data_IF_784334369291
#
_entry.id   IF_784334369291
#
_cell.length_a   1.000
_cell.length_b   1.000
_cell.length_c   1.000
_cell.angle_alpha   90.00
_cell.angle_beta   90.00
_cell.angle_gamma   90.00
#
_symmetry.space_group_name_H-M   'P 1'
#
loop_
_entity.id
_entity.type
_entity.pdbx_description
1 polymer ?
#
# COMPACT_ATOMS: atom_id res chain seq x y z
N UNK A 1 7.56 26.91 0.73
CA UNK A 1 7.98 25.64 0.23
C UNK A 1 9.08 25.63 -0.31
N UNK A 2 10.37 25.15 -0.84
CA UNK A 2 11.52 25.16 -1.89
C UNK A 2 11.54 23.36 -2.16
N UNK A 3 11.50 23.62 -3.42
CA UNK A 3 11.79 21.96 -4.31
C UNK A 3 12.72 22.02 -4.88
N UNK A 4 13.65 21.09 -4.92
CA UNK A 4 14.44 20.70 -5.26
C UNK A 4 14.29 19.04 -5.98
N UNK A 5 15.26 18.84 -7.51
CA UNK A 5 15.05 17.45 -7.80
C UNK A 5 16.14 16.66 -7.30
N UNK A 6 15.44 15.24 -7.27
CA UNK A 6 16.49 14.40 -7.09
C UNK A 6 16.46 13.24 -8.44
N UNK A 7 17.92 12.70 -7.92
CA UNK A 7 18.61 11.79 -9.10
C UNK A 7 17.13 11.08 -9.26
N UNK A 8 16.89 10.47 -10.93
CA UNK A 8 15.63 9.68 -11.46
C UNK A 8 14.62 10.53 -11.03
N UNK A 9 13.65 9.47 -10.26
CA UNK A 9 12.43 9.71 -10.21
C UNK A 9 12.16 10.73 -8.30
N UNK A 10 11.58 11.62 -8.72
CA UNK A 10 10.79 12.70 -7.65
C UNK A 10 11.58 14.10 -7.28
N UNK A 11 11.25 14.56 -6.26
CA UNK A 11 11.91 15.99 -5.41
C UNK A 11 11.86 15.74 -4.07
N UNK A 12 12.80 16.58 -3.54
CA UNK A 12 13.14 17.07 -2.35
C UNK A 12 11.96 18.33 -2.15
N UNK A 13 11.36 18.39 -1.66
CA UNK A 13 10.65 19.64 -0.27
C UNK A 13 11.23 20.25 0.35
N UNK A 14 11.55 21.19 1.07
CA UNK A 14 12.15 21.87 2.31
C UNK A 14 11.13 22.98 2.50
N UNK A 15 11.13 23.04 3.97
CA UNK A 15 10.31 24.52 4.21
C UNK A 15 9.53 24.34 3.61
N UNK A 16 8.60 23.21 4.45
CA UNK A 16 6.97 22.84 4.49
C UNK A 16 6.25 23.60 5.56
N UNK A 17 5.49 23.85 5.77
CA UNK A 17 4.49 24.28 7.20
C UNK A 17 3.40 23.40 6.95
N UNK A 18 2.83 22.02 7.65
CA UNK A 18 2.04 21.83 7.46
C UNK A 18 0.47 21.53 8.35
N UNK A 19 0.16 23.05 8.87
CA UNK A 19 -0.45 23.73 9.02
C UNK A 19 -0.92 25.01 8.24
N UNK A 20 -0.28 25.20 7.15
CA UNK A 20 -0.45 25.96 5.62
C UNK A 20 -1.25 25.52 4.95
N UNK A 21 -2.67 25.79 4.45
CA UNK A 21 -3.41 25.32 3.34
C UNK A 21 -2.59 25.39 2.27
N UNK A 22 -2.17 26.52 1.90
CA UNK A 22 -1.24 26.44 0.23
C UNK A 22 -0.27 25.27 0.16
N UNK A 23 0.34 25.29 1.69
CA UNK A 23 1.80 24.23 1.30
C UNK A 23 1.20 22.83 1.03
N UNK A 24 -0.08 22.41 1.82
CA UNK A 24 -0.58 21.33 1.53
C UNK A 24 -1.20 21.13 0.09
N UNK A 25 -1.45 22.12 -0.40
CA UNK A 25 -2.69 22.03 -1.59
C UNK A 25 -1.23 21.98 -2.66
N UNK A 26 0.24 22.77 -2.19
CA UNK A 26 1.08 22.17 -3.20
C UNK A 26 2.14 21.41 -3.24
N UNK A 27 2.10 20.52 -1.92
CA UNK A 27 2.41 19.03 -2.14
C UNK A 27 1.70 18.34 -2.68
N UNK A 28 0.10 17.95 -2.53
CA UNK A 28 -0.52 17.34 -3.53
C UNK A 28 -0.47 17.62 -4.81
N UNK A 29 -0.01 18.55 -5.44
CA UNK A 29 0.24 19.08 -6.70
C UNK A 29 1.54 18.26 -7.03
N UNK A 30 2.73 18.37 -6.26
CA UNK A 30 3.87 18.30 -5.99
C UNK A 30 3.55 16.63 -6.45
N UNK A 31 3.56 16.11 -5.70
CA UNK A 31 2.84 14.49 -5.23
C UNK A 31 2.54 13.80 -6.94
N UNK A 32 1.29 14.64 -7.06
CA UNK A 32 1.24 13.88 -8.72
C UNK A 32 1.97 14.14 -9.85
N UNK A 33 2.31 14.94 -9.46
CA UNK A 33 3.69 15.59 -10.67
C UNK A 33 5.06 15.17 -10.75
N UNK A 34 5.37 14.83 -9.85
CA UNK A 34 6.86 14.02 -9.46
C UNK A 34 6.58 12.84 -8.90
N UNK A 35 5.41 11.86 -8.26
CA UNK A 35 5.72 10.79 -8.62
C UNK A 35 6.04 10.55 -6.94
N UNK A 36 6.97 11.00 -6.90
CA UNK A 36 7.33 10.88 -5.51
C UNK A 36 8.12 12.21 -4.68
N UNK A 37 7.93 12.69 -3.38
CA UNK A 37 8.56 13.64 -2.55
C UNK A 37 9.00 13.56 -1.62
N UNK A 38 9.75 13.74 -1.33
CA UNK A 38 10.71 13.54 0.17
C UNK A 38 10.60 14.76 0.87
N UNK A 39 9.90 15.01 1.95
CA UNK A 39 10.17 16.43 2.82
C UNK A 39 11.07 15.39 3.70
N UNK A 40 11.76 16.83 3.97
CA UNK A 40 13.54 16.61 4.99
C UNK A 40 12.72 17.14 6.16
N UNK A 41 13.74 17.01 7.27
CA UNK A 41 13.70 17.06 8.72
C UNK A 41 12.07 17.09 9.18
N UNK A 42 11.32 15.94 9.23
CA UNK A 42 10.26 15.72 9.67
C UNK A 42 10.42 15.67 11.21
N UNK A 43 9.44 15.92 11.88
CA UNK A 43 9.60 15.59 13.39
C UNK A 43 7.62 14.86 14.15
N UNK A 44 7.46 13.85 13.22
CA UNK A 44 6.44 13.68 14.49
C UNK A 44 6.60 12.38 15.14
N UNK A 45 5.01 12.81 16.27
CA UNK A 45 4.93 11.31 17.13
C UNK A 45 3.71 10.99 16.15
N UNK A 46 3.08 10.14 16.38
CA UNK A 46 2.00 9.40 15.85
C UNK A 46 0.86 10.01 15.43
N UNK A 47 0.55 11.03 16.42
CA UNK A 47 -0.85 12.10 16.42
C UNK A 47 -0.46 12.32 15.09
N UNK A 48 1.05 13.93 15.19
CA UNK A 48 1.47 14.72 14.47
C UNK A 48 1.27 14.00 12.80
N UNK A 49 1.56 12.30 12.84
CA UNK A 49 1.88 11.78 11.60
C UNK A 49 0.91 11.93 10.92
N UNK A 50 -0.21 11.19 12.22
CA UNK A 50 -1.65 11.01 11.59
C UNK A 50 -2.45 12.76 10.89
N UNK A 51 -2.24 13.34 11.78
CA UNK A 51 -2.35 14.24 11.44
C UNK A 51 -2.31 14.74 10.11
N UNK A 52 -0.76 15.33 9.93
CA UNK A 52 -0.28 15.03 8.19
C UNK A 52 -1.10 13.99 7.36
N UNK A 53 -1.98 13.15 7.61
CA UNK A 53 -2.31 12.42 6.51
C UNK A 53 -3.62 12.61 6.31
N UNK A 54 -4.06 12.74 7.58
CA UNK A 54 -5.64 13.66 7.54
C UNK A 54 -6.12 15.25 6.21
N UNK A 55 -4.36 16.19 6.17
CA UNK A 55 -4.61 17.31 5.64
C UNK A 55 -4.27 16.41 3.98
N UNK A 56 -3.97 15.13 3.79
CA UNK A 56 -3.72 14.99 2.59
C UNK A 56 -4.63 14.20 1.96
N UNK A 57 -5.75 13.28 2.92
CA UNK A 57 -6.76 12.52 2.42
C UNK A 57 -7.24 11.92 3.62
N UNK A 58 -8.10 10.93 3.11
CA UNK A 58 -8.73 10.69 4.61
C UNK A 58 -8.42 9.31 4.78
N UNK A 59 -7.72 9.20 6.07
CA UNK A 59 -7.09 7.84 6.59
C UNK A 59 -8.05 6.70 6.89
N UNK A 60 -6.94 5.97 6.32
CA UNK A 60 -8.01 4.09 6.79
C UNK A 60 -6.99 3.38 7.55
N UNK A 61 -7.63 2.67 8.57
CA UNK A 61 -7.33 1.74 8.95
C UNK A 61 -6.53 0.55 8.05
N UNK A 62 -5.86 0.10 8.48
CA UNK A 62 -5.61 -1.36 7.89
C UNK A 62 -6.89 -2.06 8.46
N UNK A 63 -6.92 -2.98 7.51
CA UNK A 63 -8.01 -4.10 8.33
C UNK A 63 -7.22 -5.20 8.91
N UNK A 64 -5.63 -5.39 9.34
CA UNK A 64 -5.71 -6.62 10.05
C UNK A 64 -5.00 -5.97 11.35
N UNK A 65 -5.49 -5.68 12.83
CA UNK A 65 -5.19 -5.33 13.90
C UNK A 65 -3.42 -5.34 14.18
N UNK A 66 -2.72 -6.07 13.55
CA UNK A 66 -1.51 -6.77 13.98
C UNK A 66 -0.35 -5.49 13.26
N UNK A 67 -0.89 -4.92 12.18
CA UNK A 67 -0.01 -3.63 12.05
C UNK A 67 -0.46 -2.47 12.28
N UNK A 68 -1.64 -2.46 13.55
CA UNK A 68 -1.50 -0.90 14.13
C UNK A 68 -0.43 -0.71 14.90
N UNK A 69 -0.91 0.59 15.11
CA UNK A 69 0.23 1.38 16.43
C UNK A 69 -0.26 1.54 17.81
N UNK A 70 0.25 1.78 18.37
CA UNK A 70 -0.39 0.92 19.64
C UNK A 70 -1.36 2.31 20.26
N UNK A 71 -0.92 3.28 20.29
CA UNK A 71 -2.10 4.38 20.62
C UNK A 71 -3.03 5.07 19.71
N UNK A 72 -2.38 5.04 17.90
CA UNK A 72 -2.88 5.60 16.95
C UNK A 72 -3.53 4.29 15.71
N UNK A 73 -4.12 3.86 15.54
CA UNK A 73 -4.46 2.63 15.40
C UNK A 73 -4.40 2.73 13.60
N UNK A 74 -4.81 4.03 13.38
CA UNK A 74 -4.83 4.14 11.82
C UNK A 74 -3.08 4.68 10.97
N UNK A 75 -2.58 4.31 12.04
CA UNK A 75 -0.66 4.58 11.81
C UNK A 75 -0.71 2.79 11.57
N UNK A 76 -0.38 2.16 10.45
CA UNK A 76 0.79 1.18 10.25
C UNK A 76 1.81 1.22 10.33
N UNK A 77 2.22 0.07 11.29
CA UNK A 77 3.36 0.12 11.77
C UNK A 77 4.01 -1.49 11.13
N UNK A 78 5.24 -1.07 10.14
CA UNK A 78 6.22 -2.42 9.91
C UNK A 78 7.24 -2.12 10.67
N UNK A 79 8.09 -3.00 11.26
CA UNK A 79 8.83 -2.87 12.73
C UNK A 79 9.61 -4.73 12.63
N UNK A 80 11.01 -4.85 12.52
CA UNK A 80 11.39 -5.72 13.30
C UNK A 80 11.05 -5.59 14.64
N UNK A 81 11.66 -6.67 15.45
CA UNK A 81 11.46 -6.51 16.93
C UNK A 81 11.96 -5.29 17.99
N UNK A 82 11.41 -4.89 19.04
CA UNK A 82 12.04 -3.71 19.35
C UNK A 82 12.86 -4.44 20.27
N UNK A 83 14.00 -3.95 20.94
CA UNK A 83 15.34 -4.07 21.31
C UNK A 83 15.09 -4.79 22.90
N UNK A 84 13.96 -4.45 23.43
CA UNK A 84 13.19 -5.36 24.40
C UNK A 84 12.93 -6.70 24.29
N UNK A 85 12.92 -6.92 22.72
CA UNK A 85 12.40 -8.26 22.59
C UNK A 85 10.94 -7.89 22.31
N UNK A 86 9.89 -6.85 22.44
CA UNK A 86 9.15 -7.10 22.25
C UNK A 86 8.59 -6.62 20.21
N UNK A 87 7.27 -7.02 20.22
CA UNK A 87 7.09 -7.49 18.34
C UNK A 87 5.92 -5.88 18.36
N UNK A 88 6.13 -5.27 17.75
CA UNK A 88 5.14 -3.67 17.40
C UNK A 88 4.84 -4.16 15.43
N UNK A 89 3.90 -4.07 15.39
CA UNK A 89 3.90 -4.11 13.96
C UNK A 89 4.40 -5.64 13.27
N UNK A 90 4.70 -5.67 12.14
CA UNK A 90 4.69 -6.52 11.50
C UNK A 90 5.87 -6.74 10.13
N UNK A 91 7.13 -7.43 10.57
CA UNK A 91 8.24 -7.67 9.94
C UNK A 91 8.04 -7.86 8.52
N UNK A 92 9.06 -7.09 7.79
CA UNK A 92 9.38 -7.86 6.16
C UNK A 92 8.00 -7.86 5.53
N UNK A 93 7.29 -6.13 5.68
CA UNK A 93 6.34 -6.16 4.88
C UNK A 93 6.62 -5.53 3.26
N UNK A 94 5.72 -5.87 2.67
CA UNK A 94 5.85 -5.62 0.94
C UNK A 94 7.39 -5.86 0.45
N UNK A 95 7.75 -6.84 0.77
CA UNK A 95 8.50 -7.99 -0.69
C UNK A 95 8.49 -7.83 -2.02
N UNK A 96 7.33 -7.53 -2.28
CA UNK A 96 6.65 -7.89 -4.06
C UNK A 96 6.13 -6.55 -4.28
N UNK A 97 5.75 -6.32 -5.55
CA UNK A 97 5.51 -5.40 -6.08
C UNK A 97 4.12 -4.71 -5.64
N UNK A 98 3.56 -3.83 -5.31
CA UNK A 98 2.36 -3.67 -5.34
C UNK A 98 1.91 -1.92 -5.10
N UNK A 99 0.67 -1.30 -5.52
CA UNK A 99 0.14 -0.58 -4.75
C UNK A 99 -0.60 -0.62 -3.69
N UNK A 100 -0.74 0.36 -2.84
CA UNK A 100 -1.26 0.47 -1.45
C UNK A 100 -2.56 -0.14 -1.94
N UNK A 101 -3.62 -1.07 -1.40
CA UNK A 101 -4.83 -1.22 -1.21
C UNK A 101 -5.39 -1.45 -2.82
N UNK A 102 -4.43 -1.55 -3.37
CA UNK A 102 -5.24 -2.14 -4.69
C UNK A 102 -6.32 -2.81 -5.24
N UNK A 103 -6.46 -4.03 -3.78
CA UNK A 103 -7.36 -4.74 -4.01
C UNK A 103 -8.06 -4.68 -3.24
N UNK A 104 -8.33 -3.22 -2.60
CA UNK A 104 -9.70 -2.86 -1.49
C UNK A 104 -10.91 -1.66 -3.11
N UNK A 105 -12.18 -1.34 -2.48
CA UNK A 105 -13.05 -1.23 -3.38
C UNK A 105 -12.40 0.76 -3.51
N UNK A 106 -11.61 1.14 -2.78
CA UNK A 106 -11.02 2.74 -2.73
C UNK A 106 -10.22 2.26 -2.39
N UNK A 107 -8.74 2.18 -3.04
CA UNK A 107 -7.14 2.12 -3.36
C UNK A 107 -7.00 3.49 -2.38
N UNK A 108 -5.80 3.63 -1.97
CA UNK A 108 -5.12 4.80 -1.43
C UNK A 108 -4.81 5.99 -2.99
N UNK A 109 -5.31 7.28 -2.72
CA UNK A 109 -4.30 7.84 -3.89
C UNK A 109 -3.05 8.19 -3.44
N UNK A 110 -2.12 8.68 -2.26
CA UNK A 110 -1.22 9.24 -1.36
C UNK A 110 -0.56 8.07 -0.41
N UNK A 111 -0.05 7.54 -0.89
CA UNK A 111 0.61 6.68 0.63
C UNK A 111 1.86 7.82 1.35
N UNK A 112 2.19 7.46 2.83
CA UNK A 112 3.02 8.57 3.65
C UNK A 112 3.73 6.90 4.01
N UNK A 113 5.37 6.97 4.02
CA UNK A 113 6.12 6.71 5.03
C UNK A 113 7.03 7.42 5.68
N UNK A 114 7.34 7.10 6.84
CA UNK A 114 7.86 7.94 8.08
C UNK A 114 8.57 6.80 8.91
N UNK A 115 10.41 6.54 8.09
CA UNK A 115 11.18 5.70 8.40
C UNK A 115 11.79 6.07 9.88
N UNK A 116 11.28 5.42 11.22
CA UNK A 116 11.57 5.82 12.67
C UNK A 116 13.30 5.28 12.35
N UNK A 117 13.50 4.33 12.91
CA UNK A 117 14.84 3.43 12.65
C UNK A 117 15.03 2.84 11.02
N UNK A 118 16.35 3.52 10.79
CA UNK A 118 16.64 3.27 9.39
C UNK A 118 17.92 2.25 10.00
N UNK A 119 18.08 0.70 9.16
CA UNK A 119 19.06 -0.37 8.96
C UNK A 119 20.47 0.61 8.27
N UNK A 120 21.72 0.08 8.74
CA UNK A 120 22.59 0.66 7.96
C UNK A 120 22.49 -0.05 6.57
N UNK A 121 22.50 -1.21 6.24
CA UNK A 121 22.08 -1.74 5.06
C UNK A 121 20.39 -1.89 4.20
N UNK A 122 20.85 -2.49 2.97
CA UNK A 122 19.19 -2.35 2.22
C UNK A 122 18.26 -1.42 2.71
N UNK A 123 18.54 0.25 2.84
CA UNK A 123 17.53 0.73 3.26
C UNK A 123 17.22 1.56 1.53
N UNK A 124 15.45 1.65 1.95
CA UNK A 124 15.10 2.26 0.46
C UNK A 124 13.32 1.31 0.14
N UNK A 125 13.18 1.85 -0.77
CA UNK A 125 11.77 1.41 -1.75
C UNK A 125 12.13 1.68 -3.12
N UNK A 126 11.78 0.39 -3.84
CA UNK A 126 11.54 0.42 -4.99
C UNK A 126 10.57 0.69 -5.47
N UNK A 127 10.38 1.64 -6.88
CA UNK A 127 9.22 2.34 -7.50
C UNK A 127 9.32 1.97 -8.83
N UNK A 128 8.19 1.62 -9.49
CA UNK A 128 8.09 1.81 -10.78
C UNK A 128 7.04 2.69 -11.19
N UNK A 129 7.10 3.53 -12.44
CA UNK A 129 6.07 4.38 -13.14
C UNK A 129 5.42 3.56 -13.67
N UNK A 130 3.95 3.28 -13.54
CA UNK A 130 3.19 2.43 -14.22
C UNK A 130 2.54 3.37 -15.63
N UNK A 131 2.12 4.59 -15.36
CA UNK A 131 2.04 5.92 -16.25
C UNK A 131 3.24 5.67 -17.49
N UNK A 132 4.51 6.38 -16.84
CA UNK A 132 5.72 6.09 -17.51
C UNK A 132 6.12 4.25 -18.28
N UNK A 133 5.69 3.41 -17.75
CA UNK A 133 5.42 1.96 -18.66
C UNK A 133 4.92 1.50 -19.64
N UNK A 134 3.26 2.29 -19.42
CA UNK A 134 2.34 2.28 -20.60
C UNK A 134 2.57 3.12 -21.49
N UNK A 135 3.26 4.40 -21.54
CA UNK A 135 3.81 5.05 -22.55
C UNK A 135 4.84 4.29 -23.41
N UNK A 136 5.55 3.85 -23.12
CA UNK A 136 6.51 2.11 -23.77
C UNK A 136 5.79 0.74 -23.90
N UNK A 137 4.58 0.75 -23.83
CA UNK A 137 4.13 -0.45 -24.37
C UNK A 137 3.95 -0.28 -25.94
N UNK A 138 4.05 -0.98 -26.32
CA UNK A 138 4.18 -0.86 -28.05
C UNK A 138 2.78 -1.11 -28.25
N UNK A 139 1.94 -0.72 -29.77
CA UNK A 139 0.97 -0.71 -29.80
C UNK A 139 0.31 -2.31 -29.97
N UNK A 140 0.99 -3.02 -30.16
CA UNK A 140 -0.03 -4.32 -30.17
C UNK A 140 -0.94 -4.64 -28.66
N UNK A 141 0.46 -4.19 -27.73
CA UNK A 141 -0.19 -4.59 -26.45
C UNK A 141 -0.70 -3.71 -26.16
N UNK A 142 -1.08 -2.42 -25.92
CA UNK A 142 -1.72 -1.55 -25.83
C UNK A 142 -2.74 -1.62 -26.43
N UNK A 143 -3.21 -2.34 -27.40
CA UNK A 143 -4.69 -2.75 -28.10
C UNK A 143 -5.25 -3.86 -27.43
N UNK A 144 -4.51 -4.67 -26.65
CA UNK A 144 -4.71 -6.09 -26.71
C UNK A 144 -5.29 -5.77 -24.86
N UNK A 145 -4.72 -4.44 -24.37
CA UNK A 145 -4.98 -4.43 -22.77
C UNK A 145 -6.68 -3.09 -23.05
N UNK A 146 -6.91 -2.70 -24.12
CA UNK A 146 -7.45 -1.09 -24.07
C UNK A 146 -8.80 -1.62 -23.48
N UNK A 147 -9.88 -3.10 -23.99
CA UNK A 147 -11.20 -3.25 -23.12
C UNK A 147 -11.08 -4.34 -22.24
N UNK A 148 -9.84 -4.44 -21.57
CA UNK A 148 -9.53 -5.58 -20.52
C UNK A 148 -10.00 -5.06 -18.64
N UNK A 149 -10.09 -5.92 -18.30
CA UNK A 149 -9.90 -5.64 -16.65
C UNK A 149 -9.12 -6.37 -16.55
N UNK A 150 -8.54 -6.30 -14.84
CA UNK A 150 -7.60 -6.98 -13.82
C UNK A 150 -8.29 -6.77 -12.61
N UNK A 151 -7.85 -8.57 -12.09
CA UNK A 151 -8.89 -8.79 -10.87
C UNK A 151 -7.65 -8.61 -10.24
N UNK A 152 -8.04 -8.03 -8.76
CA UNK A 152 -7.40 -7.59 -7.66
C UNK A 152 -7.60 -8.13 -6.15
N UNK A 153 -6.28 -9.30 -5.76
CA UNK A 153 -7.02 -9.67 -4.32
C UNK A 153 -5.53 -9.66 -3.39
N UNK A 154 -6.26 -9.83 -1.71
CA UNK A 154 -4.81 -9.79 -1.13
C UNK A 154 -4.88 -11.35 -0.71
N UNK A 155 -5.35 -12.51 -1.76
CA UNK A 155 -5.16 -13.57 -1.43
C UNK A 155 -3.82 -14.29 -1.37
N UNK A 156 -3.34 -13.83 -2.18
CA UNK A 156 -1.29 -13.83 -2.62
C UNK A 156 -0.66 -13.58 -1.47
N UNK A 157 -0.97 -12.67 -0.77
CA UNK A 157 -0.22 -11.71 0.21
C UNK A 157 0.01 -11.59 1.22
N UNK A 158 -1.22 -11.99 2.30
CA UNK A 158 -1.95 -12.48 3.22
C UNK A 158 -0.65 -12.85 4.20
N UNK A 159 -1.02 -12.80 5.36
CA UNK A 159 0.42 -13.22 6.47
C UNK A 159 -0.78 -14.43 7.11
N UNK A 160 -0.10 -15.12 7.73
CA UNK A 160 -1.03 -16.85 8.34
C UNK A 160 -0.68 -16.01 9.58
N UNK A 161 -1.33 -16.39 10.55
CA UNK A 161 -1.47 -15.54 12.18
C UNK A 161 -1.42 -17.16 12.65
N UNK A 162 -0.97 -16.80 14.09
CA UNK A 162 0.01 -18.24 15.10
C UNK A 162 -1.61 -18.89 15.27
N UNK A 163 -2.58 -18.26 15.60
CA UNK A 163 -3.95 -19.00 15.15
C UNK A 163 -4.14 -19.93 13.77
N UNK A 164 -4.10 -19.49 12.93
CA UNK A 164 -4.42 -19.88 12.14
C UNK A 164 -3.47 -21.69 11.60
N UNK A 165 -2.39 -21.59 12.40
CA UNK A 165 -1.24 -23.24 12.44
C UNK A 165 -1.80 -23.97 11.69
N UNK A 166 -2.79 -24.51 12.50
CA UNK A 166 -3.42 -25.81 12.36
C UNK A 166 -5.03 -25.61 11.54
N UNK A 167 -4.98 -24.60 10.63
CA UNK A 167 -6.46 -24.22 10.33
C UNK A 167 -6.65 -24.72 9.01
N UNK A 168 -7.32 -25.49 8.06
CA UNK A 168 -7.00 -25.85 6.29
C UNK A 168 -7.14 -24.37 5.35
N UNK A 169 -6.02 -24.42 4.79
CA UNK A 169 -5.89 -23.31 4.00
C UNK A 169 -6.90 -22.85 3.36
N UNK A 170 -7.92 -23.91 2.62
CA UNK A 170 -9.58 -23.23 2.19
C UNK A 170 -9.91 -22.63 2.87
N UNK A 171 -10.01 -22.81 4.28
CA UNK A 171 -10.47 -21.90 4.93
C UNK A 171 -10.74 -20.69 5.59
N UNK A 172 -9.27 -20.74 5.33
CA UNK A 172 -8.47 -19.00 5.78
C UNK A 172 -8.47 -18.31 4.31
N UNK A 173 -8.78 -18.77 2.72
CA UNK A 173 -8.66 -18.46 2.55
C UNK A 173 -10.35 -17.62 1.52
N UNK A 174 -11.27 -18.36 2.28
CA UNK A 174 -12.47 -18.55 2.39
C UNK A 174 -12.75 -17.38 3.01
N UNK A 175 -12.29 -17.22 4.45
CA UNK A 175 -12.18 -15.78 5.43
C UNK A 175 -12.02 -14.71 5.02
N UNK A 176 -10.51 -14.94 4.21
CA UNK A 176 -10.01 -14.03 3.45
C UNK A 176 -10.97 -12.84 2.66
N UNK A 177 -11.29 -14.12 1.46
CA UNK A 177 -12.33 -13.43 0.10
C UNK A 177 -13.61 -13.17 0.98
N UNK A 178 -13.83 -13.22 1.98
CA UNK A 178 -15.55 -13.03 2.73
C UNK A 178 -14.97 -11.60 3.44
N UNK A 179 -14.19 -11.07 4.08
CA UNK A 179 -13.34 -9.78 4.39
C UNK A 179 -13.05 -9.04 3.49
N UNK A 180 -12.49 -9.27 2.32
CA UNK A 180 -11.96 -8.60 1.10
C UNK A 180 -12.05 -8.93 -0.43
N UNK A 181 -13.28 -9.26 -0.59
CA UNK A 181 -13.58 -9.62 -1.81
C UNK A 181 -12.98 -9.20 -2.96
N UNK A 182 -12.46 -10.08 -3.91
CA UNK A 182 -11.46 -9.63 -4.90
C UNK A 182 -12.45 -8.55 -6.33
N UNK A 183 -11.71 -7.53 -6.44
CA UNK A 183 -11.92 -5.91 -6.76
C UNK A 183 -11.39 -5.92 -8.56
N UNK A 184 -12.45 -5.88 -9.26
CA UNK A 184 -12.04 -5.88 -10.54
C UNK A 184 -12.53 -4.44 -11.21
N UNK A 185 -10.94 -3.78 -11.81
CA UNK A 185 -11.22 -2.46 -12.38
C UNK A 185 -10.68 -2.56 -13.79
N UNK A 186 -10.62 -1.82 -14.94
CA UNK A 186 -9.97 -1.62 -16.51
C UNK A 186 -8.32 -2.30 -15.77
N UNK A 187 -8.09 -2.70 -16.79
CA UNK A 187 -6.47 -3.18 -17.07
C UNK A 187 -5.67 -1.64 -17.13
N UNK A 188 -6.47 -0.65 -17.68
CA UNK A 188 -5.92 0.45 -18.19
C UNK A 188 -6.73 1.75 -17.26
N UNK A 189 -6.05 2.31 -16.02
CA UNK A 189 -6.63 3.41 -15.63
C UNK A 189 -5.51 4.70 -16.01
N UNK A 190 -7.26 5.84 -16.15
CA UNK A 190 -6.96 7.30 -16.25
C UNK A 190 -6.70 7.86 -15.00
N UNK A 191 -5.75 8.32 -14.42
CA UNK A 191 -5.01 9.09 -12.99
C UNK A 191 -5.92 10.51 -13.22
N UNK A 192 -7.11 10.30 -12.22
CA UNK A 192 -8.14 11.20 -12.06
C UNK A 192 -7.50 12.36 -11.99
N UNK A 193 -6.25 12.91 -11.85
CA UNK A 193 -5.14 14.30 -11.33
C UNK A 193 -4.59 14.72 -12.64
N UNK A 194 -3.97 13.76 -12.76
CA UNK A 194 -3.05 13.87 -14.23
C UNK A 194 -3.76 13.80 -15.89
N UNK A 195 -4.37 13.39 -15.87
CA UNK A 195 -4.88 12.42 -16.83
C UNK A 195 -4.39 11.27 -17.75
N UNK A 196 -2.96 10.86 -17.02
CA UNK A 196 -2.60 9.79 -17.90
C UNK A 196 -2.90 8.30 -17.52
N UNK A 197 -2.50 7.81 -18.93
CA UNK A 197 -3.15 6.20 -18.52
C UNK A 197 -2.10 5.45 -17.91
N UNK A 198 -2.86 4.72 -17.06
CA UNK A 198 -1.36 3.55 -16.06
C UNK A 198 -1.96 2.12 -16.35
N UNK A 199 -1.11 1.35 -16.38
CA UNK A 199 -0.99 -0.13 -16.77
C UNK A 199 -1.55 -0.33 -14.99
N UNK A 200 -2.54 -0.44 -14.40
CA UNK A 200 -2.82 -0.85 -13.54
C UNK A 200 -2.81 -2.36 -12.78
N UNK A 201 -1.62 -3.12 -13.04
CA UNK A 201 -1.55 -4.16 -12.32
C UNK A 201 -0.03 -4.70 -11.87
N UNK A 202 -0.02 -5.50 -10.77
CA UNK A 202 0.92 -5.24 -10.06
C UNK A 202 0.96 -7.23 -9.50
N UNK A 203 2.61 -7.24 -9.20
CA UNK A 203 3.11 -9.03 -9.11
C UNK A 203 2.18 -9.47 -7.92
N UNK A 204 1.46 -8.80 -6.60
CA UNK A 204 1.40 -9.32 -5.41
C UNK A 204 -0.13 -9.46 -5.28
N UNK A 205 -1.13 -8.36 -6.20
CA UNK A 205 -2.57 -8.08 -6.18
C UNK A 205 -3.20 -8.59 -7.08
N UNK A 206 -2.32 -8.59 -8.38
CA UNK A 206 -3.03 -9.00 -9.73
C UNK A 206 -3.55 -10.34 -9.52
N UNK A 207 -4.59 -10.76 -9.60
CA UNK A 207 -4.54 -12.22 -9.63
C UNK A 207 -4.81 -13.14 -11.06
N UNK A 208 -5.18 -11.93 -12.14
CA UNK A 208 -5.25 -12.41 -13.34
C UNK A 208 -6.01 -11.11 -14.23
N UNK A 209 -5.55 -10.85 -15.79
CA UNK A 209 -6.27 -10.20 -16.41
C UNK A 209 -7.79 -10.81 -17.46
N UNK A 210 -8.88 -10.18 -17.11
CA UNK A 210 -9.90 -10.64 -18.13
C UNK A 210 -10.39 -10.00 -19.31
N UNK A 211 -10.52 -10.29 -20.50
CA UNK A 211 -10.59 -9.94 -21.67
C UNK A 211 -12.56 -9.37 -21.55
N UNK A 212 -13.23 -8.71 -22.59
CA UNK A 212 -13.92 -8.02 -22.92
C UNK A 212 -14.93 -9.29 -23.22
N UNK A 213 -14.75 -10.52 -22.85
CA UNK A 213 -15.87 -11.34 -23.32
C UNK A 213 -16.09 -12.51 -21.59
N UNK A 214 -14.85 -11.83 -20.27
CA UNK A 214 -14.65 -12.33 -19.11
C UNK A 214 -13.63 -13.61 -19.14
N UNK A 215 -13.14 -14.10 -20.31
CA UNK A 215 -11.85 -15.31 -20.46
C UNK A 215 -10.69 -14.76 -19.75
N UNK A 216 -10.32 -15.63 -18.96
CA UNK A 216 -8.74 -15.69 -18.44
C UNK A 216 -7.52 -15.32 -19.29
N UNK A 217 -6.72 -13.88 -18.96
CA UNK A 217 -5.97 -14.13 -19.86
C UNK A 217 -4.98 -13.84 -18.56
N UNK A 218 -4.15 -14.84 -17.98
CA UNK A 218 -3.18 -15.29 -17.48
C UNK A 218 -1.72 -14.54 -17.95
N UNK A 219 -1.35 -15.31 -19.46
CA UNK A 219 -0.73 -14.98 -20.16
C UNK A 219 -0.52 -13.38 -20.63
N UNK A 220 -1.70 -12.49 -20.75
CA UNK A 220 -1.62 -11.18 -20.59
C UNK A 220 -1.14 -10.81 -19.86
N UNK A 221 -1.27 -11.06 -18.70
CA UNK A 221 -0.51 -10.45 -16.89
C UNK A 221 0.66 -10.79 -17.13
N UNK A 222 1.13 -11.88 -17.53
CA UNK A 222 2.65 -12.36 -17.33
C UNK A 222 3.56 -11.43 -18.15
N UNK A 223 2.74 -10.88 -19.49
CA UNK A 223 3.43 -9.71 -20.67
C UNK A 223 3.32 -8.91 -19.85
N UNK A 224 2.64 -8.08 -19.12
CA UNK A 224 2.43 -6.79 -18.52
C UNK A 224 3.54 -6.83 -17.39
N UNK A 225 2.73 -7.47 -16.68
CA UNK A 225 3.93 -7.76 -15.18
C UNK A 225 5.86 -7.81 -16.12
N UNK A 226 6.27 -8.41 -17.09
CA UNK A 226 7.08 -8.20 -17.60
C UNK A 226 8.14 -6.90 -18.20
N UNK A 227 6.69 -6.54 -19.40
CA UNK A 227 6.95 -5.27 -19.74
C UNK A 227 6.92 -3.57 -18.97
N UNK A 228 6.30 -3.88 -17.62
CA UNK A 228 6.25 -2.59 -16.62
C UNK A 228 7.55 -2.78 -16.19
N UNK A 229 7.93 -3.99 -16.05
CA UNK A 229 10.02 -3.93 -15.26
C UNK A 229 9.56 -4.64 -14.13
N UNK A 230 8.13 -5.32 -13.62
CA UNK A 230 8.31 -5.78 -12.42
C UNK A 230 8.98 -7.08 -11.99
N UNK A 231 9.80 -8.06 -13.12
CA UNK A 231 10.15 -9.22 -13.30
C UNK A 231 11.42 -9.69 -12.93
N UNK A 232 11.68 -7.87 -13.27
CA UNK A 232 13.69 -8.07 -13.02
C UNK A 232 13.82 -6.57 -12.22
N UNK A 233 14.37 -6.95 -11.13
CA UNK A 233 14.77 -6.03 -10.52
C UNK A 233 16.49 -4.89 -10.92
N UNK A 234 16.76 -5.38 -11.67
CA UNK A 234 17.77 -4.55 -12.82
C UNK A 234 17.17 -4.10 -13.60
N UNK A 235 16.07 -4.27 -14.36
CA UNK A 235 15.40 -3.32 -15.21
C UNK A 235 15.22 -1.65 -15.13
N UNK A 236 15.91 -0.68 -16.01
CA UNK A 236 15.90 0.49 -15.94
C UNK A 236 14.73 1.11 -15.43
N UNK A 237 13.31 0.58 -15.15
CA UNK A 237 12.28 1.22 -15.24
C UNK A 237 11.95 1.28 -13.37
N UNK A 238 13.19 0.68 -12.90
CA UNK A 238 13.31 0.31 -11.57
C UNK A 238 14.35 1.38 -10.85
N UNK A 239 13.48 2.02 -10.08
CA UNK A 239 13.70 3.87 -9.33
C UNK A 239 14.12 2.90 -7.80
N UNK A 240 15.34 3.22 -7.39
CA UNK A 240 15.37 3.34 -5.70
C UNK A 240 15.34 4.23 -5.13
N UNK A 241 14.40 4.59 -4.20
CA UNK A 241 14.70 5.85 -3.53
C UNK A 241 14.96 5.38 -2.17
N UNK A 242 15.92 6.20 -1.25
CA UNK A 242 16.72 6.33 -0.55
C UNK A 242 16.05 7.05 0.48
N UNK A 243 15.73 6.96 2.00
CA UNK A 243 15.76 7.70 3.01
C UNK A 243 16.52 7.33 4.06
N UNK A 244 16.39 8.71 4.65
CA UNK A 244 17.31 8.94 6.51
C UNK A 244 16.16 9.14 7.26
N UNK A 245 16.55 8.77 8.55
CA UNK A 245 15.73 9.12 9.56
C UNK A 245 15.63 10.80 9.38
N UNK A 246 14.33 10.85 9.89
CA UNK A 246 13.66 12.43 9.78
C UNK A 246 13.48 12.75 8.20
N UNK A 247 13.42 11.73 7.02
CA UNK A 247 12.90 11.74 6.20
C UNK A 247 11.38 11.44 6.11
N UNK A 248 10.41 12.07 5.46
CA UNK A 248 8.92 11.73 5.50
C UNK A 248 8.80 11.34 3.60
N UNK A 249 8.82 10.32 3.15
CA UNK A 249 8.34 9.93 1.71
C UNK A 249 7.02 10.15 1.77
N UNK A 250 6.70 10.27 0.53
CA UNK A 250 5.04 10.33 0.00
C UNK A 250 5.37 10.27 -1.65
N UNK A 251 4.18 9.46 -1.95
CA UNK A 251 4.00 9.23 -3.07
C UNK A 251 2.47 8.77 -3.74
N UNK A 252 2.96 9.22 -5.22
CA UNK A 252 1.18 9.16 -6.16
C UNK A 252 1.07 6.94 -5.80
N UNK A 253 -0.08 6.89 -4.95
CA UNK A 253 -0.18 5.43 -4.89
C UNK A 253 -0.83 4.64 -6.33
N UNK A 254 -1.42 5.79 -7.10
CA UNK A 254 -1.90 5.38 -8.40
C UNK A 254 -1.13 5.00 -9.30
N UNK A 255 -0.51 5.84 -9.26
CA UNK A 255 0.65 5.74 -10.67
C UNK A 255 1.65 4.49 -10.61
N UNK A 256 2.04 4.53 -9.11
CA UNK A 256 3.57 3.84 -8.80
C UNK A 256 2.68 2.26 -7.86
N UNK A 257 3.71 1.21 -8.61
CA UNK A 257 4.00 0.04 -7.85
C UNK A 257 5.32 0.42 -7.38
N UNK A 258 5.32 -0.58 -6.02
CA UNK A 258 6.31 -0.14 -4.78
C UNK A 258 6.64 -1.25 -4.41
N UNK A 259 8.35 -1.72 -4.00
CA UNK A 259 8.72 -2.78 -3.32
C UNK A 259 9.49 -2.19 -2.30
N UNK A 260 9.15 -3.03 -0.85
CA UNK A 260 10.70 -2.64 0.14
C UNK A 260 11.86 -3.28 0.05
N UNK A 261 12.38 -3.00 0.49
CA UNK A 261 13.99 -3.36 0.35
C UNK A 261 14.20 -3.69 1.94
N UNK A 262 14.43 -4.80 2.34
CA UNK A 262 14.90 -5.71 3.22
C UNK A 262 16.63 -5.83 3.46
N UNK A 263 16.66 -5.83 4.77
CA UNK A 263 18.49 -6.50 4.75
C UNK A 263 17.95 -7.99 5.29
N UNK A 264 19.31 -8.89 4.98
CA UNK A 264 19.31 -10.11 5.41
C UNK A 264 19.56 -10.21 6.55
N UNK A 265 20.36 -9.12 6.96
CA UNK A 265 20.53 -8.99 9.08
C UNK A 265 19.98 -8.87 9.71
N UNK A 266 19.70 -8.93 10.97
CA UNK A 266 19.27 -8.77 12.06
C UNK A 266 19.27 -7.61 12.38
N UNK A 267 19.25 -6.46 11.61
CA UNK A 267 19.23 -5.06 12.13
C UNK A 267 17.82 -4.49 12.18
N UNK A 268 17.56 -3.56 13.41
CA UNK A 268 16.15 -2.97 13.49
C UNK A 268 15.67 -2.27 12.43
N UNK A 269 14.75 -1.96 12.13
CA UNK A 269 14.11 -1.01 11.33
C UNK A 269 12.37 -0.96 11.87
N UNK A 270 12.10 0.56 11.49
CA UNK A 270 11.32 0.78 11.85
C UNK A 270 10.25 1.52 10.86
N UNK A 271 9.50 1.45 10.65
CA UNK A 271 8.61 2.41 9.79
C UNK A 271 6.94 2.63 9.83
N UNK A 272 6.75 4.17 10.24
CA UNK A 272 5.11 4.28 10.16
C UNK A 272 4.89 4.27 8.70
N UNK A 273 3.68 3.95 8.51
CA UNK A 273 3.03 3.99 6.85
C UNK A 273 1.43 4.48 7.06
N UNK A 274 1.35 5.71 6.50
CA UNK A 274 -0.23 6.35 6.76
C UNK A 274 -0.54 6.55 4.90
N UNK A 275 -1.71 6.34 4.78
CA UNK A 275 -2.38 6.83 3.64
C UNK A 275 -3.84 7.31 3.14
N UNK A 276 -3.67 8.21 2.24
CA UNK A 276 -4.87 9.36 2.29
C UNK A 276 -6.05 8.62 1.16
N UNK A 277 -7.01 8.38 1.32
CA UNK A 277 -7.66 8.07 -0.11
C UNK A 277 -8.77 8.87 -0.15
N UNK A 278 -9.27 9.20 -1.43
CA UNK A 278 -9.91 10.48 -1.98
C UNK A 278 -10.82 10.72 -1.29
N UNK A 279 -10.89 11.92 -0.95
CA UNK A 279 -12.20 12.48 -0.55
C UNK A 279 -13.48 12.13 -1.73
N UNK A 280 -14.47 11.49 -1.35
CA UNK A 280 -15.53 10.74 -2.23
C UNK A 280 -16.28 12.35 -2.57
N UNK A 281 -16.25 12.78 -3.72
CA UNK A 281 -17.07 13.86 -4.16
C UNK A 281 -17.78 13.15 -5.27
N UNK A 282 -19.09 12.82 -4.87
CA UNK A 282 -20.04 12.13 -5.39
C UNK A 282 -21.36 10.88 -4.39
N UNK A 283 -21.93 11.55 -4.36
CA UNK A 283 -23.40 11.22 -3.15
C UNK A 283 -23.69 9.38 -3.27
N UNK A 284 -22.88 9.29 -2.35
CA UNK A 284 -23.44 7.48 -2.08
C UNK A 284 -22.75 7.72 -0.34
N UNK A 285 -24.08 8.17 0.15
CA UNK A 285 -23.93 8.32 2.13
C UNK A 285 -24.31 6.72 1.92
N UNK A 286 -22.77 5.88 2.57
CA UNK A 286 -23.00 4.50 2.52
C UNK A 286 -23.13 4.98 4.53
N UNK A 287 -24.16 4.84 5.07
CA UNK A 287 -24.57 5.22 6.70
C UNK A 287 -23.77 3.52 7.26
N UNK A 288 -22.92 2.82 6.80
CA UNK A 288 -21.97 1.88 7.85
C UNK A 288 -20.71 1.98 7.70
N UNK A 289 -20.06 2.17 8.84
CA UNK A 289 -18.33 1.81 8.59
C UNK A 289 -17.90 0.26 8.02
N UNK A 290 -17.31 0.42 7.35
CA UNK A 290 -17.23 -1.02 6.95
C UNK A 290 -15.89 -1.73 7.93
N UNK A 291 -16.61 -2.51 8.24
CA UNK A 291 -16.08 -3.75 9.23
C UNK A 291 -15.44 -3.26 10.70
N UNK A 292 -16.42 -3.12 11.68
CA UNK A 292 -16.25 -3.39 13.06
C UNK A 292 -17.47 -4.19 13.14
N UNK A 293 -17.43 -5.42 13.10
CA UNK A 293 -17.93 -7.00 13.84
C UNK A 293 -17.20 -6.90 14.60
N UNK A 294 -17.95 -6.98 15.95
CA UNK A 294 -17.78 -6.96 16.79
C UNK A 294 -17.46 -8.70 17.28
N UNK A 295 -16.48 -9.53 17.67
CA UNK A 295 -15.44 -10.61 17.88
C UNK A 295 -16.92 -10.95 18.87
N UNK A 296 -16.94 -12.60 18.22
CA UNK A 296 -17.83 -13.52 19.04
C UNK A 296 -17.41 -13.62 20.35
N UNK A 297 -18.31 -13.28 21.49
CA UNK A 297 -18.06 -13.59 22.80
C UNK A 297 -17.73 -15.37 22.33
N UNK A 298 -16.95 -15.88 23.06
CA UNK A 298 -16.92 -17.29 23.32
C UNK A 298 -18.23 -17.58 24.07
N UNK A 299 -18.81 -18.82 24.06
CA UNK A 299 -20.25 -19.15 24.50
C UNK A 299 -19.72 -19.59 25.86
N UNK A 300 -20.16 -19.17 27.04
CA UNK A 300 -20.13 -19.27 28.57
C UNK A 300 -19.91 -20.25 29.24
N UNK A 301 -18.43 -20.91 29.43
CA UNK A 301 -18.42 -22.06 30.26
C UNK A 301 -19.50 -23.03 31.14
N UNK A 302 -20.36 -23.78 30.75
CA UNK A 302 -21.54 -24.51 31.46
C UNK A 302 -20.46 -25.07 32.65
N UNK A 303 -21.27 -24.91 33.92
CA UNK A 303 -21.01 -24.92 35.35
C UNK A 303 -20.96 -26.27 35.19
N UNK A 304 -19.71 -27.13 35.91
CA UNK A 304 -19.88 -28.45 35.87
C UNK A 304 -20.50 -29.17 37.07
N UNK A 305 -21.92 -29.76 36.73
CA UNK A 305 -22.66 -30.51 37.84
C UNK A 305 -21.52 -31.22 38.58
N UNK A 306 -22.07 -30.92 40.05
CA UNK A 306 -21.59 -31.87 40.73
C UNK A 306 -22.46 -32.99 40.73
N UNK A 307 -21.67 -34.21 41.03
CA UNK A 307 -22.35 -35.36 41.23
C UNK A 307 -22.61 -35.44 42.68
N UNK A 308 -23.74 -35.80 43.22
CA UNK A 308 -23.70 -36.47 45.09
C UNK A 308 -23.34 -38.27 44.96
N UNK A 309 -23.68 -39.06 45.95
CA UNK A 309 -22.24 -40.02 46.01
C UNK A 309 -22.87 -40.94 45.51
#
# INVERSE_FOLDING_TARGET
>A
VRTSPQAGMGVVVEDFDPGADEDVQLLKKTIYRHKIVVLKNQRHDAAGFLALGRRLGMPQTYYEPVYHHPDVPEVFVSATAEPDGRQIGVPKTGRFWHSDYQFMPRPFDITLTYPRVVPTTNRGTLFIDLAAAYERFDPALRAAIADTSAVHTVRRCFKIRPEDVYRPVGEILDEIDARTPPVRRPTVLTHPHTGESIAYVSEGFTETVLDADGADRRDLLAELLGATGQLDLGDPAVHLQRFDVGDLLLWDNLSLVHRAVHSDRSEPAVSWRGAGARDGGGSERSTRPPFFGTTPQPPPRGRAGSNPP
#
